data_IF_815424524845
#
_entry.id   IF_815424524845
#
_cell.length_a   1.000
_cell.length_b   1.000
_cell.length_c   1.000
_cell.angle_alpha   90.00
_cell.angle_beta   90.00
_cell.angle_gamma   90.00
#
_symmetry.space_group_name_H-M   'P 1'
#
loop_
_entity.id
_entity.type
_entity.pdbx_description
1 polymer ?
#
# COMPACT_ATOMS: atom_id res chain seq x y z
N UNK A 1 34.55 -21.86 21.80
CA UNK A 1 35.69 -20.42 21.11
C UNK A 1 35.36 -20.67 19.84
N UNK A 2 35.12 -19.44 19.13
CA UNK A 2 34.73 -18.93 17.88
C UNK A 2 36.38 -19.06 17.29
N UNK A 3 36.19 -20.24 16.07
CA UNK A 3 37.58 -19.92 15.32
C UNK A 3 37.84 -19.32 14.64
N UNK A 4 39.16 -18.51 14.54
CA UNK A 4 39.65 -17.41 13.49
C UNK A 4 38.89 -15.92 13.73
N UNK A 5 38.94 -15.80 15.01
CA UNK A 5 38.62 -14.67 15.48
C UNK A 5 39.68 -14.02 16.11
N UNK A 6 41.04 -14.86 16.99
CA UNK A 6 41.89 -14.29 17.49
C UNK A 6 43.31 -14.88 16.66
N UNK A 7 42.93 -16.03 16.27
CA UNK A 7 44.13 -16.98 15.83
C UNK A 7 43.52 -16.97 14.76
N UNK A 8 45.03 -16.51 13.48
CA UNK A 8 44.32 -17.23 11.50
C UNK A 8 43.08 -16.14 11.14
N UNK A 9 42.82 -15.03 11.66
CA UNK A 9 41.92 -14.28 11.77
C UNK A 9 41.68 -13.48 10.29
N UNK A 10 40.91 -13.72 9.29
CA UNK A 10 40.76 -13.53 7.76
C UNK A 10 41.13 -11.82 7.61
N UNK A 11 41.41 -11.21 7.04
CA UNK A 11 41.57 -10.23 6.81
C UNK A 11 40.15 -9.37 6.45
N UNK A 12 40.10 -7.90 7.31
CA UNK A 12 39.05 -6.66 7.81
C UNK A 12 37.91 -7.57 6.34
N UNK A 13 38.74 -7.26 5.28
CA UNK A 13 37.86 -6.91 3.67
C UNK A 13 37.30 -8.88 2.95
N UNK A 14 37.52 -9.32 3.65
CA UNK A 14 37.06 -11.14 3.05
C UNK A 14 35.45 -10.74 2.83
N UNK A 15 35.06 -10.83 4.22
CA UNK A 15 33.50 -10.91 4.47
C UNK A 15 32.56 -9.68 4.69
N UNK A 16 33.17 -8.77 3.84
CA UNK A 16 31.87 -7.47 3.52
C UNK A 16 31.26 -7.66 2.55
N UNK A 17 30.13 -7.47 2.78
CA UNK A 17 28.71 -7.26 1.85
C UNK A 17 28.77 -7.17 0.16
N UNK A 18 29.59 -5.95 0.33
CA UNK A 18 30.16 -5.96 -1.33
C UNK A 18 31.74 -5.97 -1.52
N UNK A 19 32.10 -6.53 -2.98
CA UNK A 19 33.68 -6.62 -3.01
C UNK A 19 34.45 -5.04 -3.28
N UNK A 20 35.40 -4.66 -2.71
CA UNK A 20 36.21 -3.29 -2.74
C UNK A 20 36.13 -3.22 -4.28
N UNK A 21 35.89 -2.14 -4.34
CA UNK A 21 35.73 -1.33 -5.70
C UNK A 21 34.08 -1.81 -6.47
N UNK A 22 33.69 -2.45 -5.74
CA UNK A 22 32.39 -2.89 -6.45
C UNK A 22 31.43 -1.86 -6.71
N UNK A 23 31.11 -1.49 -8.23
CA UNK A 23 30.16 -0.02 -8.85
C UNK A 23 28.77 -0.65 -8.78
N UNK A 24 27.32 0.18 -8.23
CA UNK A 24 26.68 -0.49 -8.08
C UNK A 24 25.82 0.63 -9.22
N UNK A 25 24.85 0.31 -10.42
CA UNK A 25 24.16 0.78 -10.84
C UNK A 25 22.91 1.68 -10.42
N UNK A 26 22.97 2.52 -11.18
CA UNK A 26 22.03 3.61 -10.97
C UNK A 26 20.49 3.31 -11.37
N UNK A 27 19.40 3.15 -10.37
CA UNK A 27 18.02 2.30 -11.16
C UNK A 27 17.32 3.68 -11.00
N UNK A 28 16.62 3.78 -12.09
CA UNK A 28 15.34 4.73 -12.21
C UNK A 28 14.56 4.50 -11.34
N UNK A 29 13.81 5.65 -10.93
CA UNK A 29 12.76 5.05 -9.68
C UNK A 29 11.11 6.10 -10.10
N UNK A 30 10.44 5.57 -9.90
CA UNK A 30 9.01 6.61 -9.92
C UNK A 30 8.99 7.60 -8.62
N UNK A 31 9.40 6.74 -7.26
CA UNK A 31 9.70 7.48 -5.84
C UNK A 31 10.49 8.80 -5.81
N UNK A 32 10.94 9.55 -5.70
CA UNK A 32 11.91 10.14 -4.86
C UNK A 32 12.36 9.53 -3.63
N UNK A 33 13.27 9.54 -3.51
CA UNK A 33 14.09 9.09 -2.41
C UNK A 33 15.41 9.74 -1.74
N UNK A 34 15.26 10.74 -1.00
CA UNK A 34 15.76 12.13 -0.64
C UNK A 34 17.59 11.68 -0.29
N UNK A 35 18.05 12.66 -0.92
CA UNK A 35 19.19 12.02 -0.89
C UNK A 35 20.27 10.86 -1.11
N UNK A 36 19.27 9.40 -1.30
CA UNK A 36 19.38 8.34 -1.28
C UNK A 36 18.79 7.73 -2.85
N UNK A 37 19.31 6.46 -2.94
CA UNK A 37 18.34 5.51 -4.06
C UNK A 37 17.58 4.49 -3.71
N UNK A 38 16.84 3.70 -3.92
CA UNK A 38 16.25 2.38 -3.43
C UNK A 38 16.90 1.08 -3.08
N UNK A 39 18.38 1.25 -3.43
CA UNK A 39 19.22 0.66 -3.17
C UNK A 39 19.88 1.03 -1.92
N UNK A 40 20.20 2.11 -1.50
CA UNK A 40 20.30 3.06 -0.32
C UNK A 40 19.54 2.88 0.49
N UNK A 41 18.05 3.01 0.32
CA UNK A 41 17.05 3.03 0.92
C UNK A 41 16.82 1.70 1.62
N UNK A 42 17.42 0.28 0.42
CA UNK A 42 16.91 -0.95 1.31
C UNK A 42 18.21 -1.10 2.46
N UNK A 43 19.22 -0.72 2.43
CA UNK A 43 20.69 -0.59 2.94
C UNK A 43 20.61 0.04 4.56
N UNK A 44 19.54 0.57 4.39
CA UNK A 44 19.48 1.09 5.84
C UNK A 44 18.85 -0.11 6.89
N UNK A 45 18.67 -1.05 6.39
CA UNK A 45 18.54 -2.41 7.24
C UNK A 45 19.60 -2.86 8.02
N UNK A 46 19.67 -2.13 9.49
CA UNK A 46 20.89 -2.39 10.15
C UNK A 46 20.96 -4.25 10.81
N UNK A 47 20.05 -4.84 10.80
CA UNK A 47 19.66 -6.50 10.96
C UNK A 47 19.00 -6.13 12.43
N UNK A 48 18.60 -4.87 13.23
CA UNK A 48 18.11 -4.75 14.76
C UNK A 48 17.32 -5.98 15.11
N UNK A 49 16.46 -6.63 14.41
CA UNK A 49 15.41 -7.49 14.19
C UNK A 49 13.91 -7.12 15.16
N UNK A 50 13.86 -5.73 15.25
CA UNK A 50 12.38 -5.03 15.77
C UNK A 50 11.19 -5.70 14.66
N UNK A 51 11.78 -6.19 13.46
CA UNK A 51 10.38 -6.67 12.81
C UNK A 51 10.02 -8.43 13.11
N UNK A 52 10.64 -8.72 14.15
CA UNK A 52 10.36 -10.11 14.71
C UNK A 52 9.76 -10.38 15.60
N UNK A 53 9.09 -9.02 16.28
CA UNK A 53 8.21 -8.96 17.13
C UNK A 53 6.99 -9.40 16.92
N UNK A 54 6.72 -10.45 18.01
CA UNK A 54 5.54 -11.33 18.40
C UNK A 54 4.05 -10.17 18.58
N UNK A 55 2.92 -10.51 18.26
CA UNK A 55 1.49 -9.97 18.94
C UNK A 55 1.70 -9.70 20.26
N UNK A 56 2.50 -10.40 21.09
CA UNK A 56 3.12 -10.01 22.50
C UNK A 56 3.77 -8.96 22.78
N UNK A 57 4.15 -8.52 22.13
CA UNK A 57 5.70 -7.44 22.03
C UNK A 57 4.88 -6.63 22.13
N UNK A 58 3.95 -6.04 21.69
CA UNK A 58 3.20 -4.59 21.21
C UNK A 58 3.63 -3.89 19.90
N UNK A 59 3.53 -2.97 19.38
CA UNK A 59 3.49 -2.48 18.36
C UNK A 59 2.37 -3.05 16.96
N UNK A 60 2.93 -2.74 15.89
CA UNK A 60 2.70 -2.85 14.22
C UNK A 60 3.28 -3.39 13.65
N UNK A 61 4.43 -3.26 13.39
CA UNK A 61 5.55 -3.93 12.99
C UNK A 61 5.63 -5.03 12.40
N UNK A 62 5.07 -5.41 11.10
CA UNK A 62 5.65 -6.84 10.13
C UNK A 62 4.46 -7.30 10.71
N UNK A 63 2.94 -7.24 9.77
CA UNK A 63 1.84 -8.40 10.69
C UNK A 63 1.46 -9.09 10.15
N UNK A 64 2.71 -9.57 8.72
CA UNK A 64 2.84 -10.80 7.98
C UNK A 64 3.73 -11.93 9.16
N UNK A 65 4.80 -11.23 9.43
CA UNK A 65 5.77 -12.11 10.23
C UNK A 65 5.13 -12.53 11.56
N UNK A 66 4.39 -11.34 12.39
CA UNK A 66 3.35 -12.02 13.49
C UNK A 66 2.57 -13.33 13.25
N UNK A 67 1.78 -13.12 11.78
CA UNK A 67 0.79 -14.27 11.55
C UNK A 67 1.73 -15.46 11.37
N UNK A 68 2.69 -15.43 9.99
CA UNK A 68 3.56 -16.90 9.60
C UNK A 68 4.60 -17.05 10.85
N UNK A 69 5.28 -15.89 11.32
CA UNK A 69 6.50 -16.42 12.04
C UNK A 69 7.96 -17.02 11.38
N UNK A 70 7.81 -16.88 9.98
CA UNK A 70 8.50 -16.96 9.00
C UNK A 70 9.47 -15.73 8.62
N UNK A 71 10.59 -16.04 8.83
CA UNK A 71 11.68 -14.86 8.46
C UNK A 71 11.59 -14.07 6.97
N UNK A 72 11.16 -14.93 6.35
CA UNK A 72 10.53 -14.07 5.37
C UNK A 72 10.14 -13.29 4.73
N UNK A 73 8.75 -13.06 6.04
CA UNK A 73 7.83 -12.28 5.98
C UNK A 73 8.72 -11.18 6.93
N UNK A 74 9.55 -10.83 7.26
CA UNK A 74 10.05 -9.82 8.22
C UNK A 74 10.27 -8.54 7.02
N UNK A 75 10.64 -7.11 7.40
CA UNK A 75 11.10 -6.24 6.86
C UNK A 75 12.39 -6.29 6.38
N UNK A 76 13.26 -6.93 7.10
CA UNK A 76 14.40 -7.19 7.24
C UNK A 76 15.05 -8.26 6.15
N UNK A 77 14.65 -8.94 5.98
CA UNK A 77 13.97 -10.18 4.90
C UNK A 77 13.92 -9.31 3.56
N UNK A 78 12.97 -8.68 3.63
CA UNK A 78 12.90 -8.32 2.26
C UNK A 78 13.62 -6.86 1.79
N UNK A 79 13.88 -6.17 2.81
CA UNK A 79 15.05 -5.42 2.10
C UNK A 79 15.99 -5.79 2.10
N UNK A 80 16.62 -7.08 2.96
CA UNK A 80 17.87 -7.93 2.35
C UNK A 80 17.75 -8.81 0.94
N UNK A 81 16.70 -9.14 0.46
CA UNK A 81 16.21 -9.61 -0.83
C UNK A 81 16.26 -8.92 -2.25
N UNK A 82 15.62 -7.47 -1.55
CA UNK A 82 15.88 -6.85 -2.76
C UNK A 82 17.46 -5.97 -2.73
N UNK A 83 18.09 -6.05 -2.21
CA UNK A 83 19.80 -5.29 -1.99
C UNK A 83 20.22 -6.59 -2.76
N UNK A 84 20.45 -7.79 -2.52
CA UNK A 84 20.87 -8.63 -2.78
C UNK A 84 20.77 -9.01 -4.89
N UNK A 85 19.18 -9.04 -4.99
CA UNK A 85 19.26 -8.92 -6.66
C UNK A 85 19.25 -7.72 -7.24
N UNK A 86 19.20 -6.10 -6.47
CA UNK A 86 20.10 -5.13 -7.10
C UNK A 86 21.18 -5.29 -7.45
N UNK A 87 22.29 -6.00 -6.59
CA UNK A 87 23.68 -5.71 -6.72
C UNK A 87 24.14 -7.33 -7.24
N UNK A 88 23.33 -8.20 -7.15
CA UNK A 88 23.98 -9.20 -7.88
C UNK A 88 23.39 -9.91 -9.07
N UNK A 89 22.71 -9.39 -9.54
CA UNK A 89 21.68 -9.43 -10.64
C UNK A 89 22.33 -9.17 -12.30
N UNK A 90 22.31 -10.49 -12.66
CA UNK A 90 22.85 -10.03 -14.32
C UNK A 90 21.74 -9.52 -15.24
N UNK A 91 20.35 -9.47 -14.95
CA UNK A 91 19.54 -8.73 -15.85
C UNK A 91 19.24 -7.71 -16.25
N UNK A 92 19.24 -6.82 -17.08
CA UNK A 92 18.92 -5.54 -17.65
C UNK A 92 18.02 -4.81 -16.59
N UNK A 93 16.89 -5.58 -16.05
CA UNK A 93 15.90 -5.04 -15.32
C UNK A 93 15.92 -5.47 -14.03
N UNK A 94 16.86 -5.41 -12.79
CA UNK A 94 17.18 -6.03 -11.77
C UNK A 94 15.94 -6.00 -10.98
N UNK A 95 14.65 -5.58 -11.08
CA UNK A 95 13.51 -5.83 -10.67
C UNK A 95 12.70 -6.81 -11.02
N UNK A 96 13.32 -7.67 -12.01
CA UNK A 96 12.97 -8.39 -12.57
C UNK A 96 12.88 -10.23 -12.20
N UNK A 97 12.84 -9.96 -10.92
CA UNK A 97 12.76 -11.50 -10.24
C UNK A 97 11.58 -11.79 -9.36
N UNK A 98 10.76 -13.20 -9.68
CA UNK A 98 9.97 -13.45 -9.22
C UNK A 98 10.00 -14.23 -7.78
N UNK A 99 11.06 -13.61 -7.25
CA UNK A 99 11.78 -14.19 -5.76
C UNK A 99 11.58 -13.29 -4.99
N UNK A 100 11.69 -11.96 -5.28
CA UNK A 100 11.51 -10.90 -4.54
C UNK A 100 9.90 -10.38 -4.35
N UNK A 101 9.04 -10.74 -5.54
CA UNK A 101 7.60 -10.84 -5.67
C UNK A 101 7.28 -11.80 -5.08
N UNK A 102 7.50 -12.68 -4.24
CA UNK A 102 7.41 -13.98 -3.42
C UNK A 102 6.88 -13.21 -1.72
N UNK A 103 8.39 -12.42 -1.67
CA UNK A 103 9.06 -12.25 -0.37
C UNK A 103 8.03 -11.14 0.26
N UNK A 104 7.71 -10.42 -1.08
CA UNK A 104 7.12 -9.24 -1.17
C UNK A 104 5.84 -9.19 -0.50
N UNK A 105 4.55 -10.51 -1.32
CA UNK A 105 3.52 -10.57 -1.57
C UNK A 105 2.49 -10.75 -0.45
N UNK A 106 3.19 -11.33 0.99
CA UNK A 106 2.60 -10.93 2.37
C UNK A 106 2.40 -10.01 2.77
N UNK A 107 3.45 -8.59 2.04
CA UNK A 107 3.56 -7.33 2.81
C UNK A 107 2.14 -6.47 2.67
N UNK A 108 1.71 -6.25 3.67
CA UNK A 108 0.33 -5.55 3.64
C UNK A 108 0.39 -4.13 3.09
N UNK A 109 1.65 -3.77 3.09
CA UNK A 109 2.25 -1.94 3.01
C UNK A 109 1.37 -1.24 4.06
N UNK A 110 1.53 -1.63 5.48
CA UNK A 110 0.97 -0.92 6.46
C UNK A 110 1.53 0.32 6.76
N UNK A 111 3.06 0.45 6.66
CA UNK A 111 3.88 1.41 7.12
C UNK A 111 4.19 1.46 8.74
N UNK A 112 4.03 0.42 9.13
CA UNK A 112 4.23 -0.07 10.43
C UNK A 112 5.78 0.25 10.89
N UNK A 113 6.69 -0.35 9.50
CA UNK A 113 8.27 -0.39 9.44
C UNK A 113 8.53 0.67 8.99
N UNK A 114 7.87 1.99 8.72
CA UNK A 114 8.73 3.12 8.94
C UNK A 114 8.55 3.56 10.08
N UNK A 115 7.26 3.67 10.50
CA UNK A 115 7.26 4.62 12.28
C UNK A 115 8.04 3.43 13.45
N UNK A 116 8.22 2.56 13.21
CA UNK A 116 8.69 1.57 14.86
C UNK A 116 10.07 1.05 14.17
N UNK A 117 11.08 1.04 12.71
CA UNK A 117 11.85 0.71 12.58
C UNK A 117 13.15 1.53 12.54
N UNK A 118 13.79 1.03 13.82
CA UNK A 118 15.04 1.87 14.04
C UNK A 118 15.93 2.64 12.98
N UNK A 119 15.98 1.88 11.81
CA UNK A 119 16.65 2.57 10.97
C UNK A 119 15.76 2.83 9.96
N UNK A 120 14.66 3.03 10.06
CA UNK A 120 13.04 3.93 9.29
C UNK A 120 13.11 3.11 8.16
N UNK A 121 13.19 1.96 7.57
CA UNK A 121 12.99 1.34 6.22
C UNK A 121 11.60 1.33 6.16
N UNK A 122 11.65 2.25 5.07
CA UNK A 122 10.11 1.94 4.36
C UNK A 122 9.80 0.96 3.53
N UNK A 123 8.95 -0.43 3.99
CA UNK A 123 9.15 -0.98 2.81
C UNK A 123 7.85 -0.86 2.39
N UNK A 124 7.07 -0.31 2.74
CA UNK A 124 5.41 -0.33 1.33
C UNK A 124 6.45 0.42 0.35
N UNK A 125 6.98 1.69 0.31
CA UNK A 125 7.42 2.53 -0.52
C UNK A 125 8.46 1.48 -0.95
N UNK A 126 9.01 0.64 -0.65
CA UNK A 126 10.14 -0.25 -1.36
C UNK A 126 9.38 -1.44 -2.07
N UNK A 127 8.32 -1.74 -1.45
CA UNK A 127 7.27 -2.72 -2.82
C UNK A 127 6.43 -2.22 -3.93
N UNK A 128 6.65 -1.47 -3.45
CA UNK A 128 5.36 -0.55 -4.55
C UNK A 128 6.45 0.09 -5.78
N UNK A 129 7.49 0.43 -5.41
CA UNK A 129 8.51 0.49 -6.24
C UNK A 129 9.00 -0.81 -6.93
N UNK A 130 9.00 -1.58 -6.44
CA UNK A 130 9.83 -2.85 -6.73
C UNK A 130 8.71 -3.39 -7.56
N UNK A 131 7.00 -3.33 -7.18
CA UNK A 131 5.83 -3.79 -7.84
C UNK A 131 5.66 -3.04 -9.51
N UNK A 132 6.21 -1.75 -9.46
CA UNK A 132 6.28 -1.18 -10.43
C UNK A 132 7.32 -1.71 -11.70
N UNK A 133 8.41 -1.98 -11.42
CA UNK A 133 8.99 -2.09 -12.13
C UNK A 133 9.26 -3.69 -12.16
N UNK A 134 8.58 -4.56 -11.72
CA UNK A 134 8.31 -5.73 -12.11
C UNK A 134 7.51 -5.90 -12.76
N UNK A 135 6.57 -5.10 -13.29
CA UNK A 135 4.75 -5.09 -13.66
C UNK A 135 5.08 -4.04 -15.09
N UNK A 136 6.57 -3.71 -15.22
CA UNK A 136 6.86 -3.16 -16.30
C UNK A 136 7.41 -3.74 -17.54
N UNK A 137 8.11 -5.10 -16.64
CA UNK A 137 8.66 -6.10 -17.19
C UNK A 137 7.33 -7.03 -17.91
N UNK A 138 6.65 -7.90 -16.62
CA UNK A 138 5.90 -8.99 -16.76
C UNK A 138 4.17 -8.33 -17.10
N UNK A 139 4.31 -7.27 -17.04
CA UNK A 139 2.40 -7.27 -17.13
C UNK A 139 1.91 -6.91 -15.83
N UNK A 140 0.49 -6.31 -15.76
CA UNK A 140 0.10 -6.17 -14.62
C UNK A 140 -1.18 -7.10 -14.47
N UNK A 141 -1.57 -8.27 -13.63
CA UNK A 141 -2.23 -9.30 -13.11
C UNK A 141 -3.33 -8.61 -13.12
N UNK A 142 -4.51 -9.37 -13.20
CA UNK A 142 -5.96 -8.94 -13.34
C UNK A 142 -6.44 -8.77 -12.38
N UNK A 143 -6.32 -9.52 -11.06
CA UNK A 143 -6.59 -9.17 -9.91
C UNK A 143 -5.84 -7.94 -9.31
N UNK A 144 -4.54 -7.55 -9.75
CA UNK A 144 -4.26 -6.46 -9.39
C UNK A 144 -4.32 -4.82 -9.78
N UNK A 145 -4.82 -5.31 -11.40
CA UNK A 145 -5.44 -4.51 -12.13
C UNK A 145 -7.16 -4.32 -11.60
N UNK A 146 -8.05 -5.10 -11.11
CA UNK A 146 -8.97 -4.58 -10.76
C UNK A 146 -9.19 -4.36 -9.36
N UNK A 147 -8.39 -4.29 -8.44
CA UNK A 147 -8.45 -3.86 -7.31
C UNK A 147 -7.63 -2.24 -7.51
N UNK A 148 -6.66 -2.30 -8.25
CA UNK A 148 -6.32 -1.09 -8.28
C UNK A 148 -7.44 0.20 -9.36
N UNK A 149 -8.44 -0.63 -10.16
CA UNK A 149 -9.56 0.31 -10.77
C UNK A 149 -11.11 0.40 -9.46
N UNK A 150 -10.89 -0.03 -8.57
CA UNK A 150 -11.90 -0.26 -7.49
C UNK A 150 -12.72 0.97 -7.39
N UNK A 151 -12.30 2.18 -7.50
CA UNK A 151 -13.27 3.12 -7.71
C UNK A 151 -14.51 3.24 -9.22
N UNK A 152 -13.63 2.77 -10.56
CA UNK A 152 -14.61 3.01 -11.61
C UNK A 152 -15.30 1.68 -11.33
N UNK A 153 -14.95 0.57 -10.68
CA UNK A 153 -15.49 -0.70 -10.45
C UNK A 153 -16.98 -0.46 -9.49
N UNK A 154 -16.84 0.15 -8.74
CA UNK A 154 -17.79 0.87 -7.31
C UNK A 154 -18.48 1.90 -8.67
N UNK A 155 -18.19 2.92 -8.81
CA UNK A 155 -19.14 3.73 -9.68
C UNK A 155 -19.85 2.80 -10.77
N UNK A 156 -19.53 1.93 -11.34
CA UNK A 156 -20.66 1.18 -12.45
C UNK A 156 -21.28 0.47 -11.80
N UNK A 157 -20.75 -0.04 -10.53
CA UNK A 157 -21.65 -0.64 -9.66
C UNK A 157 -23.13 -0.14 -9.21
N UNK A 158 -22.80 0.76 -8.77
CA UNK A 158 -23.82 1.87 -8.36
C UNK A 158 -24.85 2.51 -8.74
N UNK A 159 -24.80 1.57 -10.39
CA UNK A 159 -26.31 2.03 -11.31
C UNK A 159 -27.18 0.87 -10.95
N UNK A 160 -26.70 -0.43 -10.31
CA UNK A 160 -27.33 -1.54 -9.89
C UNK A 160 -26.77 -1.92 -9.30
N UNK A 161 -26.71 -1.33 -7.39
CA UNK A 161 -26.24 -1.87 -5.89
C UNK A 161 -26.63 -3.02 -5.79
N UNK A 162 -27.63 -3.34 -5.81
CA UNK A 162 -28.63 -5.04 -5.62
C UNK A 162 -27.83 -5.97 -6.41
N UNK A 163 -27.89 -5.44 -8.03
CA UNK A 163 -27.36 -6.68 -8.47
C UNK A 163 -26.03 -7.12 -8.25
N UNK A 164 -25.31 -5.67 -8.19
CA UNK A 164 -23.84 -5.80 -7.86
C UNK A 164 -23.28 -6.68 -5.98
N UNK A 165 -24.05 -6.58 -5.36
CA UNK A 165 -24.28 -6.71 -4.13
C UNK A 165 -24.79 -8.29 -4.17
N UNK A 166 -25.38 -8.99 -4.83
CA UNK A 166 -26.07 -10.11 -4.94
C UNK A 166 -24.42 -11.57 -5.55
N UNK A 167 -24.29 -10.21 -6.55
CA UNK A 167 -22.83 -11.46 -7.16
C UNK A 167 -21.63 -11.61 -6.15
N UNK A 168 -21.66 -10.50 -5.47
CA UNK A 168 -21.02 -10.36 -4.27
C UNK A 168 -20.68 -10.96 -2.92
N UNK A 169 -22.01 -11.43 -2.76
CA UNK A 169 -22.33 -12.36 -1.63
C UNK A 169 -23.10 -13.35 -1.51
N UNK A 170 -24.04 -13.54 -2.84
CA UNK A 170 -24.65 -14.61 -2.72
C UNK A 170 -23.82 -16.34 -2.77
N UNK A 171 -23.90 -16.96 -2.06
CA UNK A 171 -23.44 -18.33 -2.11
C UNK A 171 -23.02 -18.94 -3.24
N UNK A 172 -22.06 -19.55 -4.08
CA UNK A 172 -21.93 -20.30 -5.23
C UNK A 172 -21.67 -19.09 -5.94
N UNK A 173 -22.07 -18.14 -6.34
CA UNK A 173 -21.57 -17.10 -7.44
C UNK A 173 -20.29 -16.27 -6.80
N UNK A 174 -20.55 -15.93 -5.78
CA UNK A 174 -19.47 -14.92 -4.92
C UNK A 174 -18.08 -16.09 -5.06
N UNK A 175 -18.31 -17.34 -4.92
CA UNK A 175 -17.20 -18.23 -4.67
C UNK A 175 -16.83 -18.51 -6.18
N UNK A 176 -17.28 -18.44 -7.01
CA UNK A 176 -17.11 -18.48 -8.38
C UNK A 176 -16.03 -17.17 -8.97
N UNK A 177 -16.55 -16.21 -8.90
CA UNK A 177 -15.78 -14.81 -9.03
C UNK A 177 -14.90 -14.94 -8.19
N UNK A 178 -14.78 -15.39 -6.83
CA UNK A 178 -13.59 -15.15 -5.79
C UNK A 178 -12.62 -15.80 -6.39
N UNK A 179 -13.02 -17.01 -6.87
CA UNK A 179 -12.04 -17.85 -7.62
C UNK A 179 -11.06 -17.39 -8.83
N UNK A 180 -12.06 -16.93 -9.68
CA UNK A 180 -11.80 -16.28 -11.43
C UNK A 180 -10.80 -15.15 -10.58
N UNK A 181 -10.96 -14.30 -10.11
CA UNK A 181 -10.47 -13.04 -9.51
C UNK A 181 -9.18 -13.52 -8.73
N UNK A 182 -8.76 -14.81 -7.81
CA UNK A 182 -7.76 -15.13 -7.59
C UNK A 182 -7.84 -14.30 -5.50
N UNK A 183 -9.37 -14.36 -5.22
CA UNK A 183 -9.94 -14.17 -4.21
C UNK A 183 -9.99 -15.23 -3.34
N UNK A 184 -9.78 -15.25 -1.65
CA UNK A 184 -9.66 -17.04 -1.23
C UNK A 184 -10.97 -16.55 -0.74
N UNK A 185 -11.63 -17.82 -1.11
CA UNK A 185 -13.63 -17.87 -1.22
C UNK A 185 -14.41 -17.38 0.54
N UNK A 186 -13.58 -17.78 1.28
CA UNK A 186 -13.83 -17.56 3.11
C UNK A 186 -14.04 -15.67 3.04
N UNK A 187 -12.91 -15.30 2.02
CA UNK A 187 -13.07 -13.75 2.02
C UNK A 187 -14.45 -12.73 1.88
N UNK A 188 -14.96 -12.13 2.63
CA UNK A 188 -16.05 -11.36 2.36
C UNK A 188 -15.56 -10.31 1.14
N UNK A 189 -16.41 -9.79 0.60
CA UNK A 189 -15.98 -8.39 -0.52
C UNK A 189 -16.83 -7.21 0.09
N UNK A 190 -16.20 -6.19 0.02
CA UNK A 190 -17.08 -4.90 0.10
C UNK A 190 -18.17 -5.20 -0.73
N UNK A 191 -19.67 -4.66 0.02
CA UNK A 191 -20.62 -4.23 -0.09
C UNK A 191 -20.84 -2.61 -0.66
N UNK A 192 -21.79 -2.36 -1.51
CA UNK A 192 -21.72 -1.25 -1.78
C UNK A 192 -23.04 -0.65 -1.42
N UNK A 193 -23.34 0.89 -1.03
CA UNK A 193 -24.27 1.43 -0.38
C UNK A 193 -25.34 1.75 -1.54
N UNK A 194 -26.30 1.81 -1.22
CA UNK A 194 -27.32 2.51 -2.62
C UNK A 194 -27.77 3.53 -2.46
N UNK A 195 -26.77 4.88 -2.18
CA UNK A 195 -26.87 5.88 -2.52
C UNK A 195 -25.18 5.93 -1.99
N UNK A 196 -24.64 7.08 -2.80
CA UNK A 196 -22.78 7.15 -2.72
C UNK A 196 -22.53 8.64 -1.97
N UNK A 197 -21.85 9.01 -1.04
CA UNK A 197 -21.91 10.02 -0.19
C UNK A 197 -21.79 11.62 -1.02
N UNK A 198 -21.49 11.85 -2.25
CA UNK A 198 -21.29 13.13 -3.13
C UNK A 198 -22.80 13.11 -3.51
N UNK A 199 -23.69 11.99 -3.72
CA UNK A 199 -24.96 11.86 -4.25
C UNK A 199 -25.82 12.23 -2.48
N UNK A 200 -25.72 11.80 -1.90
CA UNK A 200 -26.65 12.02 -0.34
C UNK A 200 -25.91 13.48 -0.33
N UNK A 201 -25.12 14.02 -0.10
CA UNK A 201 -24.38 15.20 0.19
C UNK A 201 -24.87 16.47 -0.97
N UNK A 202 -25.28 16.37 -2.13
CA UNK A 202 -25.91 17.37 -2.84
C UNK A 202 -27.20 17.74 -2.99
N UNK A 203 -27.90 16.25 -2.80
CA UNK A 203 -29.25 16.18 -2.18
C UNK A 203 -29.71 16.51 -1.17
N UNK A 204 -28.80 16.52 0.21
CA UNK A 204 -29.47 16.57 1.47
C UNK A 204 -28.80 18.11 2.17
N UNK A 205 -27.61 18.52 1.22
CA UNK A 205 -26.84 20.02 1.40
C UNK A 205 -26.91 21.01 0.58
N UNK A 206 -27.35 20.65 -0.77
CA UNK A 206 -28.03 21.87 -1.64
C UNK A 206 -29.49 22.47 -1.09
N UNK A 207 -28.64 23.93 -0.30
CA UNK A 207 -29.79 24.99 0.60
C UNK A 207 -30.33 24.56 1.66
N UNK A 208 -29.32 23.43 2.74
CA UNK A 208 -29.53 23.15 3.83
C UNK A 208 -29.12 24.59 4.54
N UNK A 209 -30.19 25.19 5.30
CA UNK A 209 -29.89 25.87 6.03
C UNK A 209 -29.24 25.69 6.82
N UNK A 210 -27.94 25.66 7.40
CA UNK A 210 -26.62 25.50 8.14
C UNK A 210 -26.62 26.49 9.03
N UNK A 211 -26.34 26.97 10.26
CA UNK A 211 -25.81 28.38 10.67
C UNK A 211 -24.29 27.96 11.68
N UNK A 212 -23.26 27.83 10.49
CA UNK A 212 -22.10 27.80 10.64
C UNK A 212 -21.86 28.56 11.02
N UNK A 213 -20.75 28.46 12.28
CA UNK A 213 -19.84 29.64 13.18
C UNK A 213 -19.05 30.36 11.74
N UNK A 214 -18.85 32.00 12.13
CA UNK A 214 -18.45 32.41 10.97
C UNK A 214 -16.98 31.57 10.97
N UNK A 215 -16.15 31.89 9.68
CA UNK A 215 -14.69 31.58 10.02
C UNK A 215 -14.92 30.16 9.92
N UNK A 216 -15.53 28.64 10.17
CA UNK A 216 -15.45 27.83 10.59
C UNK A 216 -16.23 26.97 9.36
N UNK A 217 -15.04 26.67 8.20
CA UNK A 217 -15.08 25.79 7.31
C UNK A 217 -14.19 24.71 7.29
N UNK A 218 -14.67 23.58 6.73
CA UNK A 218 -13.96 22.53 6.80
C UNK A 218 -13.98 21.70 5.39
N UNK A 219 -12.91 21.13 4.99
CA UNK A 219 -12.82 20.71 3.54
C UNK A 219 -13.14 18.97 3.88
N UNK A 220 -14.25 18.40 3.24
CA UNK A 220 -13.80 17.08 3.41
C UNK A 220 -13.39 16.03 2.24
N UNK A 221 -12.51 15.26 2.29
CA UNK A 221 -12.01 14.92 0.95
C UNK A 221 -12.93 12.98 1.05
N UNK A 222 -13.38 13.16 0.18
CA UNK A 222 -14.34 11.87 -0.09
C UNK A 222 -13.62 11.25 -0.70
N UNK A 223 -13.00 9.93 0.05
CA UNK A 223 -12.48 8.86 -0.40
C UNK A 223 -13.46 7.93 -0.98
N UNK A 224 -12.75 6.95 -2.42
CA UNK A 224 -13.49 5.98 -2.65
C UNK A 224 -14.26 5.34 -2.06
N UNK A 225 -13.38 4.41 -0.55
CA UNK A 225 -14.55 3.74 -0.13
C UNK A 225 -15.41 4.35 1.13
N UNK A 226 -15.26 5.35 1.18
CA UNK A 226 -15.80 6.40 2.17
C UNK A 226 -17.69 7.07 1.05
N UNK A 227 -16.94 7.08 -0.29
CA UNK A 227 -18.08 7.78 -1.22
C UNK A 227 -18.88 6.03 -1.31
N UNK A 228 -18.12 4.72 -1.39
CA UNK A 228 -19.29 3.92 -2.49
C UNK A 228 -19.71 2.86 -1.23
N UNK A 229 -18.82 2.53 -0.19
CA UNK A 229 -19.00 1.92 1.05
C UNK A 229 -19.37 1.93 2.40
N UNK A 230 -18.45 2.77 3.21
CA UNK A 230 -19.17 3.53 4.07
C UNK A 230 -19.77 4.44 4.09
N UNK A 231 -20.74 4.99 3.09
CA UNK A 231 -21.26 6.32 3.02
C UNK A 231 -22.25 6.50 4.22
N UNK A 232 -22.56 5.80 5.41
CA UNK A 232 -22.87 6.39 6.77
C UNK A 232 -22.42 6.50 6.96
N UNK A 233 -20.91 6.27 7.19
CA UNK A 233 -19.89 7.01 7.90
C UNK A 233 -19.26 8.31 7.94
N UNK A 234 -19.51 8.39 6.54
CA UNK A 234 -19.42 9.92 5.62
C UNK A 234 -20.47 10.73 6.10
N UNK A 235 -21.71 10.13 6.30
CA UNK A 235 -22.79 11.50 6.71
C UNK A 235 -22.66 11.05 8.05
N UNK A 236 -22.98 10.51 8.81
CA UNK A 236 -22.57 10.89 10.64
C UNK A 236 -21.44 11.50 10.97
N UNK A 237 -20.25 11.34 9.89
CA UNK A 237 -19.19 12.55 9.95
C UNK A 237 -19.63 14.10 9.24
N UNK A 238 -20.10 14.10 8.68
CA UNK A 238 -20.73 15.57 7.89
C UNK A 238 -21.61 16.03 8.84
N UNK A 239 -22.80 15.14 9.46
CA UNK A 239 -23.54 15.70 10.19
C UNK A 239 -23.27 15.98 12.04
N UNK A 240 -21.98 15.55 12.16
CA UNK A 240 -21.11 15.37 13.49
C UNK A 240 -20.86 16.96 13.28
N UNK A 241 -20.28 17.24 11.55
CA UNK A 241 -19.00 18.97 11.89
C UNK A 241 -19.91 19.93 11.72
N UNK A 242 -20.98 19.07 11.37
CA UNK A 242 -22.34 20.79 11.20
C UNK A 242 -22.68 20.98 12.67
N UNK A 243 -23.20 19.91 13.81
CA UNK A 243 -23.48 19.81 14.74
C UNK A 243 -22.60 20.64 15.34
N UNK A 244 -21.12 20.85 15.16
CA UNK A 244 -19.78 21.36 16.32
C UNK A 244 -20.14 22.79 15.43
N UNK A 245 -20.88 23.22 14.73
CA UNK A 245 -20.54 24.83 13.63
C UNK A 245 -19.95 24.66 12.49
N UNK A 246 -19.15 23.68 12.31
CA UNK A 246 -18.67 23.82 10.79
C UNK A 246 -19.46 23.94 9.78
N UNK A 247 -19.22 24.47 8.87
CA UNK A 247 -19.45 24.68 7.24
C UNK A 247 -18.30 23.54 6.54
N UNK A 248 -19.34 22.29 6.31
CA UNK A 248 -18.75 21.28 5.79
C UNK A 248 -18.91 20.80 4.20
N UNK A 249 -17.71 21.69 3.79
CA UNK A 249 -17.80 21.18 1.65
C UNK A 249 -16.66 19.86 1.48
N UNK A 250 -16.88 19.30 0.39
CA UNK A 250 -16.82 18.20 -0.36
C UNK A 250 -16.37 18.87 -1.87
N UNK A 251 -14.88 19.68 -2.56
CA UNK A 251 -14.66 19.49 -3.27
C UNK A 251 -14.30 18.80 -4.32
N UNK A 252 -14.53 19.36 -5.75
CA UNK A 252 -14.01 18.40 -6.55
C UNK A 252 -12.09 17.78 -6.48
N UNK A 253 -12.44 16.38 -6.30
CA UNK A 253 -11.37 15.92 -6.55
C UNK A 253 -11.32 14.70 -7.16
N UNK A 254 -10.01 13.64 -7.57
CA UNK A 254 -10.08 12.18 -7.89
C UNK A 254 -10.01 11.56 -6.55
N UNK A 255 -9.90 10.48 -6.98
CA UNK A 255 -9.82 8.92 -6.04
C UNK A 255 -8.51 9.69 -5.17
N UNK A 256 -8.48 9.10 -4.40
CA UNK A 256 -7.01 8.89 -3.13
C UNK A 256 -5.73 8.33 -4.20
N UNK A 257 -5.74 7.44 -4.88
CA UNK A 257 -5.03 6.91 -5.36
C UNK A 257 -4.33 5.56 -4.75
N UNK A 258 -4.85 5.54 -3.45
CA UNK A 258 -3.91 4.63 -2.58
C UNK A 258 -4.33 2.98 -2.98
N UNK A 259 -5.58 2.66 -4.24
CA UNK A 259 -6.03 1.36 -4.14
C UNK A 259 -4.18 1.30 -4.98
N UNK A 260 -4.24 2.40 -6.55
CA UNK A 260 -3.34 2.26 -7.28
C UNK A 260 -1.85 1.52 -6.99
N UNK A 261 -1.33 2.59 -5.35
CA UNK A 261 -0.15 2.71 -4.87
C UNK A 261 -0.33 1.36 -4.53
N UNK A 262 -0.95 0.96 -3.61
CA UNK A 262 -1.26 -0.45 -2.61
C UNK A 262 -0.97 -1.71 -3.74
N UNK A 263 -1.22 -1.81 -4.68
CA UNK A 263 -0.53 -2.47 -5.95
C UNK A 263 0.32 -2.16 -6.73
N UNK A 264 1.23 -1.17 -6.63
CA UNK A 264 2.74 -1.00 -7.17
C UNK A 264 2.32 -0.25 -8.56
N UNK A 265 1.12 -0.10 -8.75
CA UNK A 265 0.89 1.17 -10.36
C UNK A 265 1.15 2.84 -9.63
N UNK A 266 2.55 2.56 -9.33
CA UNK A 266 2.97 4.18 -8.79
C UNK A 266 3.24 5.08 -9.76
N UNK A 267 3.20 4.93 -11.10
CA UNK A 267 2.74 5.89 -12.14
C UNK A 267 1.60 6.46 -11.96
N UNK A 268 0.36 5.76 -11.95
CA UNK A 268 -1.09 6.24 -12.21
C UNK A 268 -0.98 6.15 -10.61
N UNK A 269 -1.01 6.19 -9.69
CA UNK A 269 -0.72 7.00 -8.28
C UNK A 269 -0.62 8.29 -8.40
N UNK A 270 1.15 8.88 -9.10
CA UNK A 270 1.43 9.90 -8.84
C UNK A 270 0.47 10.61 -10.11
N UNK A 271 0.40 10.57 -11.10
CA UNK A 271 -1.13 11.12 -11.91
C UNK A 271 -1.91 11.86 -10.98
N UNK A 272 -2.87 10.97 -10.04
CA UNK A 272 -3.69 11.29 -9.29
C UNK A 272 -3.57 12.36 -8.59
N UNK A 273 -2.02 12.16 -7.53
CA UNK A 273 -1.98 12.81 -6.22
C UNK A 273 -1.46 13.77 -7.19
N UNK A 274 -1.02 14.15 -8.07
CA UNK A 274 -0.93 15.66 -8.77
C UNK A 274 -2.20 16.53 -9.24
N UNK A 275 -2.83 15.99 -9.40
CA UNK A 275 -4.26 16.22 -10.04
C UNK A 275 -5.21 16.36 -8.62
N UNK A 276 -4.84 16.50 -7.35
CA UNK A 276 -5.80 16.06 -6.09
C UNK A 276 -5.06 17.53 -5.06
N UNK A 277 -3.61 17.96 -5.89
CA UNK A 277 -2.74 18.62 -5.11
C UNK A 277 -2.40 20.25 -6.01
N UNK A 278 -2.95 19.89 -7.06
CA UNK A 278 -3.44 21.48 -8.27
C UNK A 278 -4.55 21.78 -8.00
#
# INVERSE_FOLDING_TARGET
>A
FNPNKIVDTPPMNTMLRYKPGQQTPAFPTVFRYHRQDVLQHAEQCNGSGDCRKTHLSGGTMCPSYMATRNEKDTTRARANILREFLTQSNKANRFDHEEIKEVMDLCLSCKGCKSECPSNVDMAKLKAEFLQQYYDANGVPLRSRMIANFSRLSSLGTVFPAAYNLFMTAPGISSLVKKIVGFHTSRSLPKLQSTTLRRWFRKNRRGAKTNPVPGKTVYLFCDEFTNYNDTEIGIKTILLLEKLGYEVRIPDHEESGRTWLSKGLVRKAKIIAEKNVS
#
